data_IF_338805334709
#
_entry.id   IF_338805334709
#
_cell.length_a   1.000
_cell.length_b   1.000
_cell.length_c   1.000
_cell.angle_alpha   90.00
_cell.angle_beta   90.00
_cell.angle_gamma   90.00
#
_symmetry.space_group_name_H-M   'P 1'
#
loop_
_entity.id
_entity.type
_entity.pdbx_description
1 polymer ?
#
# COMPACT_ATOMS: atom_id res chain seq x y z
N UNK A 1 -13.04 -18.95 -10.31
CA UNK A 1 -13.56 -18.62 -8.67
C UNK A 1 -14.58 -17.14 -9.64
N UNK A 2 -15.71 -17.33 -9.23
CA UNK A 2 -16.60 -16.15 -9.93
C UNK A 2 -16.09 -14.34 -9.60
N UNK A 3 -16.32 -14.86 -8.33
CA UNK A 3 -16.12 -13.34 -7.59
C UNK A 3 -14.96 -13.46 -6.71
N UNK A 4 -13.48 -12.95 -6.88
CA UNK A 4 -12.58 -13.17 -5.83
C UNK A 4 -12.86 -11.72 -4.66
N UNK A 5 -12.15 -12.34 -3.40
CA UNK A 5 -11.73 -11.44 -2.48
C UNK A 5 -10.43 -10.84 -2.65
N UNK A 6 -10.31 -9.76 -2.50
CA UNK A 6 -8.68 -9.28 -3.21
C UNK A 6 -8.36 -8.71 -1.61
N UNK A 7 -6.77 -9.07 -0.95
CA UNK A 7 -6.01 -8.95 -0.12
C UNK A 7 -4.85 -7.73 -0.37
N UNK A 8 -4.69 -6.39 -0.68
CA UNK A 8 -3.37 -6.33 -1.14
C UNK A 8 -3.04 -5.07 0.12
N UNK A 9 -1.33 -5.52 -0.18
CA UNK A 9 -0.72 -4.83 1.21
C UNK A 9 0.28 -3.51 0.37
N UNK A 10 0.25 -2.49 0.83
CA UNK A 10 1.42 -1.23 0.13
C UNK A 10 0.52 -1.20 -1.27
N UNK A 11 1.75 -1.25 -1.94
CA UNK A 11 1.30 -0.96 -3.80
C UNK A 11 0.07 -2.01 -4.16
N UNK A 12 0.00 -3.56 -3.63
CA UNK A 12 -0.80 -4.26 -3.57
C UNK A 12 -2.25 -4.02 -3.32
N UNK A 13 -2.26 -3.27 -2.21
CA UNK A 13 -3.24 -2.26 -1.71
C UNK A 13 -3.78 -1.23 -2.65
N UNK A 14 -2.96 -1.00 -3.11
CA UNK A 14 -3.55 0.46 -4.46
C UNK A 14 -3.68 -0.08 -5.60
N UNK A 15 -3.13 -1.19 -5.70
CA UNK A 15 -3.63 -2.29 -7.26
C UNK A 15 -5.37 -2.79 -7.21
N UNK A 16 -5.30 -3.20 -5.61
CA UNK A 16 -6.63 -3.57 -4.93
C UNK A 16 -7.97 -2.68 -5.35
N UNK A 17 -7.68 -1.05 -5.20
CA UNK A 17 -8.70 0.07 -5.01
C UNK A 17 -8.51 0.30 -6.97
N UNK A 18 -7.34 -0.51 -7.29
CA UNK A 18 -7.93 0.54 -8.58
C UNK A 18 -8.64 -0.92 -9.64
N UNK A 19 -8.32 -2.36 -9.49
CA UNK A 19 -9.08 -2.89 -9.81
C UNK A 19 -10.25 -3.12 -9.40
N UNK A 20 -10.76 -2.83 -8.34
CA UNK A 20 -12.46 -2.65 -7.24
C UNK A 20 -12.70 -1.37 -7.88
N UNK A 21 -12.36 0.06 -8.30
CA UNK A 21 -12.69 0.99 -9.21
C UNK A 21 -13.00 0.57 -10.86
N UNK A 22 -12.62 -0.19 -10.71
CA UNK A 22 -13.01 -0.63 -12.71
C UNK A 22 -13.99 -1.81 -12.74
N UNK A 23 -13.31 -2.95 -11.70
CA UNK A 23 -14.19 -4.00 -11.87
C UNK A 23 -14.83 -4.76 -10.83
N UNK A 24 -15.98 -3.67 -10.04
CA UNK A 24 -16.26 -3.83 -9.24
C UNK A 24 -17.51 -4.85 -9.31
N UNK A 25 -18.05 -5.14 -10.31
CA UNK A 25 -19.20 -6.28 -10.41
C UNK A 25 -18.33 -7.47 -10.56
N UNK A 26 -17.01 -7.86 -10.89
CA UNK A 26 -16.47 -9.08 -10.28
C UNK A 26 -15.91 -9.49 -9.35
N UNK A 27 -15.95 -8.77 -8.53
CA UNK A 27 -15.21 -8.73 -7.21
C UNK A 27 -16.05 -8.98 -5.80
N UNK A 28 -15.61 -9.49 -5.10
CA UNK A 28 -16.57 -10.01 -3.22
C UNK A 28 -16.83 -8.82 -2.78
N UNK A 29 -15.35 -8.36 -2.36
CA UNK A 29 -14.67 -7.55 -1.69
C UNK A 29 -13.54 -7.68 -1.71
N UNK A 30 -13.06 -6.22 -0.94
CA UNK A 30 -11.38 -5.93 -1.17
C UNK A 30 -10.84 -5.99 0.47
N UNK A 31 -9.42 -6.05 0.68
CA UNK A 31 -9.14 -5.83 2.06
C UNK A 31 -7.56 -5.00 1.49
N UNK A 32 -7.85 -4.16 1.91
CA UNK A 32 -6.41 -3.14 1.57
C UNK A 32 -6.11 -2.49 3.19
N UNK A 33 -4.23 -2.87 2.27
CA UNK A 33 -3.43 -3.14 3.88
C UNK A 33 -2.16 -2.11 3.49
N UNK A 34 -2.26 -1.07 4.56
CA UNK A 34 -1.26 -0.12 4.22
C UNK A 34 -1.21 0.71 3.02
N UNK A 35 -2.50 1.05 2.62
CA UNK A 35 -2.23 1.93 0.86
C UNK A 35 -3.21 2.81 1.31
N UNK A 36 -2.72 3.75 0.71
CA UNK A 36 -3.76 5.07 0.27
C UNK A 36 -4.00 5.29 -1.22
N UNK A 37 -5.60 5.52 -1.38
CA UNK A 37 -5.99 6.19 -3.01
C UNK A 37 -4.59 7.16 -3.55
N UNK A 38 -3.84 8.30 -2.64
CA UNK A 38 -2.79 8.98 -3.28
C UNK A 38 -1.88 9.20 -1.98
N UNK A 39 -0.87 8.87 -2.55
CA UNK A 39 0.55 8.65 -1.63
C UNK A 39 0.85 10.27 -1.32
N UNK A 40 0.38 10.67 -1.98
CA UNK A 40 1.20 12.24 -2.54
C UNK A 40 0.27 13.19 -1.93
N UNK A 41 -0.65 12.86 -2.09
CA UNK A 41 -1.66 13.71 -1.27
C UNK A 41 -1.77 13.59 0.39
N UNK A 42 -0.44 13.17 1.18
CA UNK A 42 -0.26 13.57 2.58
C UNK A 42 0.38 14.47 2.55
N UNK A 43 1.45 14.90 1.68
CA UNK A 43 1.95 16.01 1.43
C UNK A 43 1.32 17.26 1.18
N UNK A 44 0.88 16.95 -0.08
CA UNK A 44 0.46 17.99 -0.84
C UNK A 44 -0.94 17.55 -1.47
N UNK A 45 -2.12 18.20 -0.43
CA UNK A 45 -3.79 18.04 -0.37
C UNK A 45 -4.16 17.99 -2.06
N UNK A 46 -3.71 18.84 -3.00
CA UNK A 46 -3.76 19.73 -4.02
C UNK A 46 -2.89 18.74 -5.01
N UNK A 47 -2.36 17.43 -4.72
CA UNK A 47 -1.79 16.81 -6.34
C UNK A 47 -2.54 16.58 -6.51
N UNK A 48 -2.06 15.99 -8.26
CA UNK A 48 -2.80 15.57 -9.06
C UNK A 48 -1.97 15.33 -10.39
N UNK A 49 -2.26 13.40 -10.66
CA UNK A 49 -1.31 12.74 -11.01
C UNK A 49 -1.29 13.27 -12.48
N UNK A 50 -0.12 12.92 -13.36
CA UNK A 50 0.23 13.14 -13.98
C UNK A 50 0.75 12.14 -15.29
N UNK A 51 0.86 12.01 -16.64
CA UNK A 51 1.46 11.21 -17.65
C UNK A 51 2.95 11.34 -17.14
N UNK A 52 3.50 10.01 -16.99
CA UNK A 52 4.85 9.82 -16.54
C UNK A 52 5.39 8.90 -18.11
N UNK A 53 6.27 9.53 -18.66
CA UNK A 53 7.52 8.92 -19.94
C UNK A 53 7.73 8.02 -19.52
N UNK A 54 8.62 7.10 -19.97
CA UNK A 54 9.26 5.83 -19.72
C UNK A 54 10.90 6.56 -19.83
N UNK A 55 11.78 7.20 -20.03
CA UNK A 55 12.36 8.18 -19.42
C UNK A 55 12.12 8.87 -18.27
N UNK A 56 11.23 9.21 -17.85
CA UNK A 56 11.45 9.54 -17.01
C UNK A 56 11.30 8.58 -15.32
N UNK A 57 10.78 7.62 -15.44
CA UNK A 57 10.55 6.08 -15.01
C UNK A 57 11.66 5.59 -14.53
N UNK A 58 12.74 5.03 -16.29
CA UNK A 58 13.90 4.89 -16.32
C UNK A 58 14.96 5.56 -15.36
N UNK A 59 14.95 7.53 -15.32
CA UNK A 59 15.26 7.92 -14.59
C UNK A 59 15.41 7.87 -12.98
N UNK A 60 14.14 8.15 -12.58
CA UNK A 60 13.70 7.83 -11.90
C UNK A 60 14.14 6.39 -10.57
N UNK A 61 15.01 5.18 -11.62
CA UNK A 61 15.89 4.25 -11.21
C UNK A 61 16.86 3.96 -11.16
N UNK A 62 17.33 4.77 -11.66
CA UNK A 62 19.05 5.05 -11.70
C UNK A 62 20.15 4.91 -10.85
N UNK A 63 18.72 5.48 -9.68
CA UNK A 63 20.33 5.51 -8.10
C UNK A 63 20.09 4.32 -7.64
N UNK A 64 19.19 3.47 -7.78
CA UNK A 64 18.92 2.31 -7.78
C UNK A 64 19.44 1.21 -8.05
N UNK A 65 19.56 1.52 -9.33
CA UNK A 65 20.15 0.57 -10.56
C UNK A 65 21.75 0.90 -9.99
N UNK A 66 22.44 1.57 -9.92
CA UNK A 66 23.56 2.26 -9.88
C UNK A 66 24.42 2.35 -8.11
N UNK A 67 23.49 0.98 -7.35
CA UNK A 67 24.09 0.83 -6.40
C UNK A 67 25.27 -0.81 -6.55
N UNK A 68 25.93 -0.70 -5.65
CA UNK A 68 26.25 -1.70 -5.74
C UNK A 68 25.45 -2.98 -4.69
N UNK A 69 25.81 -4.61 -4.76
CA UNK A 69 24.98 -5.63 -4.22
C UNK A 69 24.82 -4.68 -2.83
N UNK A 70 25.96 -4.56 -1.87
CA UNK A 70 26.40 -4.28 -0.67
C UNK A 70 25.60 -2.86 -0.34
N UNK A 71 25.46 -2.05 -1.18
CA UNK A 71 25.11 -0.62 -1.22
C UNK A 71 23.58 -0.87 -1.12
N UNK A 72 22.60 -1.58 -2.01
CA UNK A 72 21.49 -2.18 -2.29
C UNK A 72 21.42 -2.34 -0.73
N UNK A 73 22.03 -3.80 -0.13
CA UNK A 73 21.60 -4.97 0.74
C UNK A 73 21.40 -4.02 2.01
N UNK A 74 22.27 -2.87 2.22
CA UNK A 74 22.47 -1.89 3.20
C UNK A 74 21.07 -1.21 2.87
N UNK A 75 20.81 -0.52 2.16
CA UNK A 75 19.79 0.40 1.65
C UNK A 75 18.39 -0.71 2.19
N UNK A 76 18.43 -1.46 1.86
CA UNK A 76 17.17 -2.60 2.07
C UNK A 76 17.03 -3.08 4.13
N UNK A 77 18.54 -2.84 4.24
CA UNK A 77 18.00 -2.97 5.67
C UNK A 77 17.48 -2.11 6.15
N UNK A 78 18.26 -1.01 5.94
CA UNK A 78 17.68 0.57 6.75
C UNK A 78 15.97 0.76 6.35
N UNK A 79 15.67 0.32 4.93
CA UNK A 79 14.12 0.51 4.82
C UNK A 79 13.33 -0.37 5.90
N UNK A 80 13.80 -2.02 5.95
CA UNK A 80 13.29 -2.94 6.52
C UNK A 80 13.31 -2.24 8.34
N UNK A 81 14.28 -1.55 8.38
CA UNK A 81 13.85 -0.85 10.29
C UNK A 81 12.98 0.02 9.95
N UNK A 82 12.58 0.46 9.12
CA UNK A 82 11.53 1.84 9.07
C UNK A 82 10.14 1.18 8.84
N UNK A 83 9.79 0.08 8.23
CA UNK A 83 8.68 -0.17 7.69
C UNK A 83 8.12 -1.74 8.83
N UNK A 84 8.61 -1.57 9.57
CA UNK A 84 8.33 -2.87 10.68
C UNK A 84 9.01 -3.00 12.49
N UNK A 85 8.47 -2.80 13.27
CA UNK A 85 9.18 -2.89 14.66
C UNK A 85 9.32 -4.57 14.83
N UNK A 86 9.30 -5.42 14.21
CA UNK A 86 9.38 -6.70 14.21
C UNK A 86 11.58 -7.22 13.79
N UNK A 87 11.99 -7.08 14.83
CA UNK A 87 13.94 -7.15 14.09
C UNK A 87 13.89 -8.89 13.76
N UNK A 88 13.02 -9.47 13.95
CA UNK A 88 13.33 -10.94 13.32
C UNK A 88 12.75 -11.31 12.22
N UNK A 89 12.22 -9.98 11.18
CA UNK A 89 11.64 -10.03 10.12
C UNK A 89 13.13 -9.40 9.01
N UNK A 90 13.51 -8.91 9.35
CA UNK A 90 14.47 -7.86 9.04
C UNK A 90 15.52 -8.87 7.77
N UNK A 91 15.72 -9.81 8.39
CA UNK A 91 16.42 -10.82 7.09
C UNK A 91 15.28 -11.15 6.07
N UNK A 92 14.35 -11.55 6.52
CA UNK A 92 13.17 -11.65 5.40
C UNK A 92 12.98 -11.07 4.08
N UNK A 93 13.00 -9.31 4.97
CA UNK A 93 12.72 -8.35 3.98
C UNK A 93 13.66 -7.69 3.08
N UNK A 94 15.07 -8.05 3.62
CA UNK A 94 15.93 -7.74 2.84
C UNK A 94 16.23 -9.04 1.95
N UNK A 95 15.81 -10.10 2.06
CA UNK A 95 16.24 -11.30 1.08
C UNK A 95 14.76 -10.80 0.17
N UNK A 96 13.51 -10.50 0.40
CA UNK A 96 12.86 -10.04 -0.67
C UNK A 96 13.18 -9.15 -1.47
N UNK A 97 13.73 -7.93 -1.02
CA UNK A 97 14.28 -6.50 -1.76
C UNK A 97 15.13 -7.82 -2.44
N UNK A 98 16.38 -8.46 -2.24
CA UNK A 98 17.44 -9.11 -3.26
C UNK A 98 17.23 -9.53 -4.34
N UNK A 99 16.05 -10.14 -3.95
CA UNK A 99 15.24 -11.26 -4.98
C UNK A 99 14.49 -10.77 -5.69
N UNK A 100 14.40 -9.56 -5.88
CA UNK A 100 13.51 -8.85 -6.90
C UNK A 100 14.33 -7.97 -7.61
N UNK A 101 13.64 -7.70 -8.90
CA UNK A 101 14.39 -6.99 -9.92
C UNK A 101 14.01 -5.38 -9.82
N UNK A 102 15.74 -4.91 -9.74
CA UNK A 102 15.33 -3.73 -9.23
C UNK A 102 15.06 -2.46 -10.17
N UNK A 103 14.97 -2.52 -11.16
CA UNK A 103 14.23 -2.18 -12.54
C UNK A 103 13.09 -1.78 -12.16
N UNK A 104 12.28 -3.15 -12.33
CA UNK A 104 11.05 -3.28 -12.08
C UNK A 104 10.43 -2.53 -10.99
N UNK A 105 10.82 -3.23 -9.68
CA UNK A 105 10.68 -2.13 -8.56
C UNK A 105 10.98 -0.89 -8.67
N UNK A 106 11.85 -0.58 -9.13
CA UNK A 106 12.14 1.39 -8.94
C UNK A 106 10.81 1.49 -9.70
N UNK A 107 10.83 1.35 -11.00
CA UNK A 107 10.04 1.45 -11.82
C UNK A 107 8.34 1.84 -11.41
N UNK A 108 7.91 0.84 -10.71
CA UNK A 108 6.20 0.30 -10.08
C UNK A 108 6.48 1.62 -8.86
N UNK A 109 7.19 1.30 -7.93
CA UNK A 109 7.30 2.65 -6.89
C UNK A 109 7.14 4.13 -7.46
N UNK A 110 7.86 4.68 -8.89
CA UNK A 110 7.61 5.38 -9.34
C UNK A 110 6.20 5.89 -9.30
N UNK A 111 5.85 4.83 -10.49
CA UNK A 111 4.15 5.54 -11.03
C UNK A 111 2.96 5.08 -9.84
N UNK A 112 3.61 4.19 -8.63
CA UNK A 112 2.36 4.32 -7.92
C UNK A 112 3.12 5.62 -6.93
N UNK A 113 3.90 6.26 -6.32
CA UNK A 113 3.89 7.64 -5.83
C UNK A 113 3.51 8.56 -6.95
N UNK A 114 2.81 8.46 -8.27
CA UNK A 114 2.53 9.64 -9.32
C UNK A 114 0.80 9.17 -9.16
N UNK A 115 0.58 8.11 -8.93
CA UNK A 115 -1.19 7.18 -9.10
C UNK A 115 -2.30 8.18 -8.01
N UNK A 116 -2.51 8.47 -8.50
CA UNK A 116 -4.21 9.45 -7.98
C UNK A 116 -5.73 8.52 -7.89
N UNK A 117 -6.00 7.98 -7.00
CA UNK A 117 -7.15 6.96 -7.27
C UNK A 117 -8.46 7.69 -6.23
N UNK A 118 -7.98 9.45 -5.89
CA UNK A 118 -9.06 9.47 -4.59
C UNK A 118 -10.59 9.48 -5.55
N UNK A 119 -10.87 9.78 -6.89
CA UNK A 119 -11.58 10.01 -7.55
C UNK A 119 -11.99 8.63 -7.57
N UNK A 120 -11.18 7.94 -8.09
CA UNK A 120 -11.33 6.51 -8.59
C UNK A 120 -12.39 5.47 -7.64
N UNK A 121 -12.07 6.00 -6.38
CA UNK A 121 -12.20 5.04 -5.45
C UNK A 121 -14.11 5.39 -4.98
N UNK A 122 -14.56 6.41 -5.63
CA UNK A 122 -16.08 6.53 -5.31
C UNK A 122 -16.55 5.76 -5.97
N UNK A 123 -16.16 4.84 -7.05
CA UNK A 123 -16.82 4.15 -7.71
C UNK A 123 -16.77 2.56 -7.42
N UNK A 124 -16.24 2.58 -5.99
CA UNK A 124 -15.99 0.90 -5.07
C UNK A 124 -17.37 0.97 -5.17
N UNK A 125 -18.19 0.06 -5.19
CA UNK A 125 -19.63 -0.22 -4.61
C UNK A 125 -19.15 -1.41 -3.28
N UNK A 126 -18.16 -2.45 -3.58
CA UNK A 126 -18.54 -3.95 -2.88
C UNK A 126 -17.63 -3.37 -1.45
N UNK A 127 -17.72 -4.34 -0.54
CA UNK A 127 -17.76 -4.07 0.60
C UNK A 127 -16.00 -4.01 1.02
N UNK A 128 -15.22 -3.13 1.74
CA UNK A 128 -14.15 -2.88 1.71
C UNK A 128 -13.75 -2.43 3.20
N UNK A 129 -12.64 -3.45 3.36
CA UNK A 129 -11.86 -3.07 4.35
C UNK A 129 -10.60 -2.19 4.68
N UNK A 130 -10.63 -1.38 4.90
CA UNK A 130 -9.14 -0.56 5.01
C UNK A 130 -8.04 -0.88 6.62
N UNK A 131 -7.31 -1.15 6.41
CA UNK A 131 -6.59 -1.50 7.90
C UNK A 131 -5.07 -0.70 7.57
N UNK A 132 -4.76 0.55 8.30
CA UNK A 132 -3.22 1.21 8.50
C UNK A 132 -2.53 1.09 9.77
N UNK A 133 -1.44 1.23 9.39
CA UNK A 133 -0.84 1.39 10.44
C UNK A 133 -1.29 2.03 11.75
N UNK A 134 0.08 2.41 12.56
CA UNK A 134 -0.45 3.55 14.02
C UNK A 134 -0.37 4.94 13.26
N UNK A 135 0.97 4.80 13.24
CA UNK A 135 1.11 6.32 13.04
C UNK A 135 0.16 7.09 12.65
N UNK A 136 -0.63 6.75 11.37
CA UNK A 136 -1.46 7.38 10.46
C UNK A 136 -2.92 7.88 11.03
N UNK A 137 -3.06 7.11 12.32
CA UNK A 137 -3.83 7.85 13.59
C UNK A 137 -3.76 9.29 13.70
N UNK A 138 -2.45 9.97 13.48
CA UNK A 138 -2.02 11.39 13.77
C UNK A 138 -2.45 12.15 12.67
N UNK A 139 -2.73 11.75 11.23
CA UNK A 139 -3.34 12.38 10.17
C UNK A 139 -4.10 11.90 9.60
N UNK A 140 -5.30 10.72 10.29
CA UNK A 140 -6.49 10.08 10.01
C UNK A 140 -7.81 11.69 9.69
N UNK A 141 -7.59 12.90 9.77
CA UNK A 141 -8.54 12.98 8.66
C UNK A 141 -8.03 13.38 7.31
N UNK A 142 -6.55 13.47 7.43
CA UNK A 142 -5.92 13.40 5.55
C UNK A 142 -6.30 12.10 5.06
N UNK A 143 -5.96 11.13 5.63
CA UNK A 143 -6.09 10.06 5.01
C UNK A 143 -8.03 9.90 4.97
N UNK A 144 -8.78 9.86 5.65
CA UNK A 144 -10.40 9.46 5.42
C UNK A 144 -10.88 10.05 4.53
N UNK A 145 -10.92 11.71 4.08
CA UNK A 145 -10.48 12.30 3.30
C UNK A 145 -10.65 11.78 1.83
N UNK A 146 -9.39 10.84 1.67
CA UNK A 146 -8.94 10.50 0.55
C UNK A 146 -10.02 9.33 0.15
N UNK A 147 -10.33 8.80 1.32
CA UNK A 147 -11.64 7.20 1.18
C UNK A 147 -12.75 7.86 0.41
N UNK A 148 -13.26 9.43 1.64
CA UNK A 148 -14.54 9.59 1.46
C UNK A 148 -15.58 9.00 2.69
N UNK A 149 -16.44 9.64 2.97
CA UNK A 149 -17.60 8.61 3.85
C UNK A 149 -18.24 8.02 3.34
N UNK A 150 -18.38 6.30 3.11
CA UNK A 150 -19.35 5.50 1.95
C UNK A 150 -19.00 4.15 3.51
N UNK A 151 -20.96 3.85 3.09
CA UNK A 151 -21.30 2.96 4.08
C UNK A 151 -20.82 1.52 3.38
N UNK A 152 -20.31 1.25 2.94
CA UNK A 152 -19.04 0.09 2.27
C UNK A 152 -18.13 -0.29 2.64
N UNK A 153 -17.57 0.86 3.53
CA UNK A 153 -15.70 1.17 3.91
C UNK A 153 -15.95 1.41 5.20
N UNK A 154 -15.16 0.30 5.76
CA UNK A 154 -14.26 0.24 7.18
C UNK A 154 -13.22 0.35 7.08
N UNK A 155 -12.28 1.46 7.56
CA UNK A 155 -11.08 2.49 7.60
C UNK A 155 -11.04 1.99 9.70
N UNK A 156 -9.81 1.12 9.37
CA UNK A 156 -9.10 0.62 10.81
C UNK A 156 -7.78 1.28 11.06
N UNK A 157 -7.52 1.57 12.31
CA UNK A 157 -5.78 1.90 12.32
C UNK A 157 -5.40 0.80 13.52
N UNK A 158 -4.38 0.22 13.42
CA UNK A 158 -3.63 -0.85 13.58
C UNK A 158 -3.36 0.01 15.34
N UNK A 159 -3.13 -0.92 16.51
CA UNK A 159 -3.21 -0.46 17.96
C UNK A 159 -1.75 0.04 18.05
N UNK A 160 -0.59 -0.63 17.15
CA UNK A 160 0.56 -0.83 17.29
C UNK A 160 1.02 -0.60 15.65
N UNK A 161 2.93 -0.78 16.07
CA UNK A 161 3.14 -1.53 14.88
C UNK A 161 3.63 -0.31 13.58
N UNK A 162 3.87 -0.70 12.55
CA UNK A 162 4.46 0.34 11.30
C UNK A 162 3.49 -0.80 9.72
N UNK A 163 4.21 -0.42 8.84
CA UNK A 163 4.07 -0.37 7.42
C UNK A 163 3.48 -2.25 7.04
N UNK A 164 4.23 -3.16 8.22
CA UNK A 164 3.86 -4.44 8.05
C UNK A 164 3.33 -4.91 9.03
N UNK A 165 2.00 -4.65 9.45
CA UNK A 165 0.89 -4.56 10.44
C UNK A 165 1.04 -5.67 10.67
N UNK A 166 0.90 -6.85 9.69
CA UNK A 166 0.86 -8.52 10.12
C UNK A 166 1.58 -9.30 10.64
N UNK A 167 2.79 -8.32 10.63
CA UNK A 167 4.00 -8.63 11.63
C UNK A 167 4.14 -8.04 13.16
N UNK A 168 3.36 -6.79 13.23
CA UNK A 168 3.85 -6.12 14.50
C UNK A 168 2.56 -6.14 15.19
N UNK A 169 1.68 -6.25 14.57
CA UNK A 169 -0.09 -6.31 15.23
C UNK A 169 -0.56 -7.26 14.49
N UNK A 170 -0.21 -8.21 14.59
CA UNK A 170 -0.48 -9.97 14.05
C UNK A 170 -1.76 -10.28 14.89
N UNK A 171 -1.78 -10.21 15.90
CA UNK A 171 -3.65 -10.70 16.63
C UNK A 171 -4.70 -9.73 15.72
N UNK A 172 -4.84 -8.31 15.93
CA UNK A 172 -5.23 -7.41 14.97
C UNK A 172 -5.59 -7.28 14.51
N UNK A 173 -4.68 -7.28 13.13
CA UNK A 173 -4.60 -7.90 11.72
C UNK A 173 -5.27 -8.83 11.17
N UNK A 174 -5.51 -10.04 11.94
CA UNK A 174 -6.33 -11.42 11.68
C UNK A 174 -7.05 -11.16 11.80
N UNK A 175 -8.05 -10.34 13.49
CA UNK A 175 -9.09 -10.53 13.70
C UNK A 175 -9.89 -9.20 12.68
N UNK A 176 -9.41 -8.31 12.42
CA UNK A 176 -10.17 -7.75 11.84
C UNK A 176 -10.28 -8.03 10.53
N UNK A 177 -9.12 -8.76 9.75
CA UNK A 177 -9.65 -9.98 8.29
C UNK A 177 -11.07 -11.13 8.53
N UNK A 178 -10.39 -11.40 9.63
CA UNK A 178 -11.52 -12.63 9.84
C UNK A 178 -12.97 -12.38 9.97
N UNK A 179 -13.14 -11.17 11.22
CA UNK A 179 -14.41 -10.23 11.43
C UNK A 179 -14.72 -9.63 10.27
N UNK A 180 -14.36 -8.98 9.20
CA UNK A 180 -14.78 -8.56 8.07
C UNK A 180 -15.42 -9.91 6.58
N UNK A 181 -14.86 -11.06 6.21
CA UNK A 181 -14.89 -12.10 5.77
C UNK A 181 -16.23 -12.95 6.70
N UNK A 182 -16.29 -12.76 7.36
CA UNK A 182 -17.47 -13.31 8.62
C UNK A 182 -19.07 -12.84 8.19
N UNK A 183 -19.32 -11.23 7.95
CA UNK A 183 -19.76 -10.01 7.60
C UNK A 183 -20.65 -10.99 6.15
#
# INVERSE_FOLDING_TARGET
IEKPILIGHSMGGGLALNIASTQTNRIKSIVVVDALPCLAAVYNPDFQSREISDDERTKAGAGMLGMSDEQFRRQAYISATALTTDSLRYDDLVKWSLSSDRMTCARMYYDYSNVDLRSAVENISVPTLVLLEHPFKKIAPIIERQFGNRPNLELKYANKGLHFIMFDDREWYIRQIMDFLND
#
